data_IF_875431608110
#
_entry.id   IF_875431608110
#
_cell.length_a   1.000
_cell.length_b   1.000
_cell.length_c   1.000
_cell.angle_alpha   90.00
_cell.angle_beta   90.00
_cell.angle_gamma   90.00
#
_symmetry.space_group_name_H-M   'P 1'
#
loop_
_entity.id
_entity.type
_entity.pdbx_description
1 polymer ?
#
# COMPACT_ATOMS: atom_id res chain seq x y z
N UNK A 1 38.09 11.33 -8.89
CA UNK A 1 37.79 10.19 -7.72
C UNK A 1 36.22 9.88 -7.37
N UNK A 2 35.15 10.37 -8.85
CA UNK A 2 33.74 10.73 -8.39
C UNK A 2 33.21 9.63 -9.11
N UNK A 3 32.42 8.45 -8.77
CA UNK A 3 31.35 7.70 -9.61
C UNK A 3 30.68 6.21 -8.84
N UNK A 4 30.88 5.71 -7.91
CA UNK A 4 30.86 4.68 -6.98
C UNK A 4 29.38 4.77 -6.58
N UNK A 5 29.40 5.95 -5.95
CA UNK A 5 28.01 6.10 -4.85
C UNK A 5 26.55 5.49 -5.98
N UNK A 6 26.39 6.46 -7.22
CA UNK A 6 25.24 6.72 -7.86
C UNK A 6 24.58 5.37 -8.27
N UNK A 7 25.51 4.55 -9.28
CA UNK A 7 25.34 3.00 -9.89
C UNK A 7 24.77 2.51 -8.66
N UNK A 8 25.23 2.00 -7.37
CA UNK A 8 24.36 1.23 -6.28
C UNK A 8 23.42 1.62 -6.20
N UNK A 9 22.79 3.18 -5.92
CA UNK A 9 21.47 3.61 -5.68
C UNK A 9 21.01 3.54 -6.79
N UNK A 10 21.26 3.33 -8.06
CA UNK A 10 20.43 3.27 -9.42
C UNK A 10 19.99 1.33 -9.50
N UNK A 11 21.20 0.29 -9.25
CA UNK A 11 20.65 -0.85 -9.31
C UNK A 11 19.61 -0.97 -8.55
N UNK A 12 19.45 -0.54 -7.38
CA UNK A 12 18.71 -0.74 -6.34
C UNK A 12 17.90 -0.40 -6.60
N UNK A 13 17.48 1.06 -6.90
CA UNK A 13 16.17 1.30 -7.57
C UNK A 13 15.28 -0.11 -8.79
N UNK A 14 16.31 0.32 -9.67
CA UNK A 14 15.97 -0.90 -10.76
C UNK A 14 15.47 -2.71 -10.11
N UNK A 15 16.75 -2.78 -9.35
CA UNK A 15 16.00 -4.24 -8.87
C UNK A 15 14.75 -4.19 -8.30
N UNK A 16 14.49 -3.22 -7.40
CA UNK A 16 13.44 -2.63 -6.82
C UNK A 16 11.67 -2.52 -7.68
N UNK A 17 12.05 -1.98 -8.51
CA UNK A 17 11.08 -1.67 -10.32
C UNK A 17 10.76 -2.97 -10.66
N UNK A 18 12.33 -4.46 -10.91
CA UNK A 18 12.36 -5.78 -11.45
C UNK A 18 11.10 -6.12 -10.66
N UNK A 19 11.50 -6.12 -9.10
CA UNK A 19 10.79 -7.19 -8.43
C UNK A 19 9.71 -6.91 -8.32
N UNK A 20 8.82 -5.52 -8.31
CA UNK A 20 7.57 -4.59 -8.03
C UNK A 20 6.96 -5.34 -9.53
N UNK A 21 6.56 -5.49 -10.42
CA UNK A 21 7.14 -5.93 -11.89
C UNK A 21 7.07 -7.14 -11.71
N UNK A 22 7.58 -7.91 -11.54
CA UNK A 22 7.75 -9.43 -11.49
C UNK A 22 6.27 -9.54 -9.99
N UNK A 23 6.45 -9.34 -8.86
CA UNK A 23 5.42 -9.55 -8.25
C UNK A 23 3.80 -9.28 -8.37
N UNK A 24 3.91 -7.99 -8.91
CA UNK A 24 2.52 -7.54 -9.72
C UNK A 24 2.15 -9.11 -10.51
N UNK A 25 2.80 -8.82 -11.77
CA UNK A 25 2.83 -9.92 -12.62
C UNK A 25 2.12 -11.21 -11.55
N UNK A 26 3.12 -11.70 -11.53
CA UNK A 26 2.85 -13.01 -10.58
C UNK A 26 1.53 -13.03 -9.93
N UNK A 27 1.13 -11.99 -9.01
CA UNK A 27 -0.20 -11.60 -8.61
C UNK A 27 -1.63 -11.86 -9.83
N UNK A 28 -1.38 -10.52 -10.53
CA UNK A 28 -2.09 -10.85 -11.44
C UNK A 28 -2.65 -12.01 -11.89
N UNK A 29 -1.77 -12.83 -12.68
CA UNK A 29 -1.57 -14.22 -13.07
C UNK A 29 -2.61 -14.98 -12.02
N UNK A 30 -1.83 -15.09 -11.10
CA UNK A 30 -3.18 -15.68 -9.66
C UNK A 30 -4.22 -15.08 -9.17
N UNK A 31 -4.72 -13.89 -9.67
CA UNK A 31 -5.68 -13.38 -9.86
C UNK A 31 -6.82 -14.09 -10.75
N UNK A 32 -6.35 -13.81 -12.07
CA UNK A 32 -6.82 -13.81 -13.48
C UNK A 32 -7.34 -15.83 -13.27
N UNK A 33 -6.36 -16.75 -12.61
CA UNK A 33 -6.96 -18.26 -12.35
C UNK A 33 -7.60 -17.99 -11.48
N UNK A 34 -8.46 -17.13 -9.90
CA UNK A 34 -9.29 -17.46 -8.81
C UNK A 34 -8.02 -18.26 -7.84
N UNK A 35 -6.75 -18.51 -7.79
CA UNK A 35 -5.66 -18.77 -7.29
C UNK A 35 -4.59 -18.49 -7.11
N UNK A 36 -3.71 -18.27 -6.00
CA UNK A 36 -2.91 -17.77 -5.49
C UNK A 36 -2.36 -18.15 -4.27
N UNK A 37 -0.86 -18.40 -4.39
CA UNK A 37 -0.06 -18.90 -3.13
C UNK A 37 0.32 -17.70 -1.48
N UNK A 38 0.09 -18.21 -0.53
CA UNK A 38 0.15 -17.42 0.62
C UNK A 38 1.61 -16.74 0.05
N UNK A 39 2.86 -17.32 -0.15
CA UNK A 39 4.29 -16.42 -0.78
C UNK A 39 3.88 -15.31 -1.92
N UNK A 40 3.00 -15.23 -2.65
CA UNK A 40 2.28 -14.59 -3.33
C UNK A 40 1.92 -13.07 -3.01
N UNK A 41 0.89 -13.86 -2.23
CA UNK A 41 0.28 -12.80 -1.33
C UNK A 41 0.84 -12.03 -0.52
N UNK A 42 1.89 -12.87 0.32
CA UNK A 42 3.02 -12.17 1.49
C UNK A 42 3.53 -10.99 0.05
N UNK A 43 3.99 -11.53 -0.76
CA UNK A 43 4.89 -10.56 -1.54
C UNK A 43 4.13 -9.20 -2.01
N UNK A 44 2.64 -9.60 -2.40
CA UNK A 44 1.60 -8.52 -2.78
C UNK A 44 1.53 -7.53 -1.41
N UNK A 45 1.93 -8.18 -0.09
CA UNK A 45 1.56 -7.20 1.16
C UNK A 45 3.18 -6.27 1.10
N UNK A 46 3.86 -6.98 1.25
CA UNK A 46 5.24 -6.43 1.32
C UNK A 46 5.64 -5.03 0.47
N UNK A 47 4.95 -5.57 -1.13
CA UNK A 47 5.27 -4.85 -1.80
C UNK A 47 4.44 -3.37 -1.93
N UNK A 48 2.94 -3.54 -1.37
CA UNK A 48 1.72 -2.38 -0.83
C UNK A 48 2.43 -1.92 0.34
N UNK A 49 3.00 -2.19 1.19
CA UNK A 49 3.30 -1.82 2.82
C UNK A 49 4.60 -0.83 2.14
N UNK A 50 5.57 -1.48 0.93
CA UNK A 50 6.81 -0.70 0.97
C UNK A 50 6.40 0.62 0.03
N UNK A 51 5.08 0.77 -0.74
CA UNK A 51 5.15 1.16 -1.57
C UNK A 51 4.87 2.90 -1.06
N UNK A 52 3.46 2.49 -0.08
CA UNK A 52 2.43 3.20 0.53
C UNK A 52 3.36 3.94 1.74
N UNK A 53 4.37 3.19 2.49
CA UNK A 53 5.52 3.99 3.36
C UNK A 53 6.45 4.68 2.92
N UNK A 54 6.26 4.47 1.69
CA UNK A 54 7.70 5.38 0.86
C UNK A 54 6.63 6.95 0.12
N UNK A 55 5.33 6.63 -0.16
CA UNK A 55 4.79 7.84 -0.37
C UNK A 55 4.06 8.48 0.74
N UNK A 56 4.04 8.06 2.14
CA UNK A 56 3.70 8.45 3.29
C UNK A 56 5.17 9.39 3.88
N UNK A 57 6.37 8.42 3.57
CA UNK A 57 7.61 8.77 3.71
C UNK A 57 8.15 10.96 3.09
N UNK A 58 7.54 10.33 1.67
CA UNK A 58 7.43 11.66 1.11
C UNK A 58 6.60 13.02 1.15
N UNK A 59 5.01 12.97 1.62
CA UNK A 59 4.40 13.88 2.00
C UNK A 59 5.16 14.19 3.47
N UNK A 60 5.49 13.47 4.19
CA UNK A 60 6.39 13.55 5.81
C UNK A 60 7.71 15.04 5.49
N UNK A 61 8.06 14.89 4.40
CA UNK A 61 9.15 16.24 3.95
C UNK A 61 8.50 17.22 3.77
N UNK A 62 7.00 16.97 2.44
CA UNK A 62 7.00 18.09 1.82
C UNK A 62 5.89 19.04 2.74
N UNK A 63 4.68 18.31 3.82
CA UNK A 63 4.24 19.08 4.44
C UNK A 63 4.72 19.43 5.72
N UNK A 64 4.75 20.69 6.17
CA UNK A 64 4.55 20.85 7.77
C UNK A 64 3.09 20.24 8.10
N UNK A 65 3.57 19.33 8.56
CA UNK A 65 2.30 18.50 9.83
C UNK A 65 1.87 18.85 11.03
N UNK A 66 0.65 18.87 11.32
CA UNK A 66 0.02 19.47 12.86
C UNK A 66 0.51 17.75 13.10
N UNK A 67 0.36 17.53 14.70
CA UNK A 67 0.21 16.85 15.22
C UNK A 67 -0.40 15.26 14.74
N UNK A 68 -1.81 15.82 14.44
CA UNK A 68 -3.08 14.79 13.78
C UNK A 68 -2.71 14.14 12.43
N UNK A 69 -1.73 14.98 11.76
CA UNK A 69 -1.60 14.46 10.42
C UNK A 69 -0.24 13.46 10.56
N UNK A 70 0.59 13.89 11.65
CA UNK A 70 1.47 13.11 11.85
C UNK A 70 1.54 12.09 12.34
N UNK A 71 0.39 11.73 13.24
CA UNK A 71 -0.20 10.73 13.94
C UNK A 71 -1.13 9.64 12.98
N UNK A 72 -1.22 9.86 11.92
CA UNK A 72 -2.34 9.70 10.84
C UNK A 72 -1.13 8.77 9.68
N UNK A 73 0.03 9.75 9.46
CA UNK A 73 0.91 8.98 8.57
C UNK A 73 1.84 8.02 9.14
N UNK A 74 1.75 8.01 10.84
CA UNK A 74 2.28 7.02 11.23
C UNK A 74 1.51 5.41 11.45
N UNK A 75 0.15 5.51 11.21
CA UNK A 75 -0.55 4.18 11.14
C UNK A 75 -0.93 4.01 9.96
N UNK A 76 -0.69 4.95 8.81
CA UNK A 76 -1.40 3.98 7.33
C UNK A 76 -0.50 2.76 7.35
N UNK A 77 1.31 3.05 7.33
CA UNK A 77 1.86 1.58 6.97
C UNK A 77 1.17 0.34 7.66
N UNK A 78 0.63 0.46 9.04
CA UNK A 78 0.57 -0.61 9.89
C UNK A 78 -0.73 -1.28 9.52
N UNK A 79 -1.68 -0.10 8.93
CA UNK A 79 -3.20 -0.29 8.44
C UNK A 79 -2.76 -1.10 7.43
N UNK A 80 -2.12 -0.90 6.09
CA UNK A 80 -1.90 -1.62 4.98
C UNK A 80 -1.39 -2.99 4.85
N UNK A 81 -0.81 -3.35 6.18
CA UNK A 81 -0.21 -4.44 6.54
C UNK A 81 -0.83 -5.44 6.45
N UNK A 82 -0.44 -6.71 5.66
CA UNK A 82 -1.45 -8.12 6.14
C UNK A 82 -2.42 -8.05 5.73
N UNK A 83 -3.01 -8.15 5.00
CA UNK A 83 -3.92 -8.04 4.34
C UNK A 83 -4.98 -8.89 3.08
N UNK A 84 -3.63 -8.87 2.60
CA UNK A 84 -3.85 -9.69 0.85
C UNK A 84 -3.67 -11.52 1.13
N UNK A 85 -2.80 -11.43 2.69
CA UNK A 85 -2.18 -13.08 2.69
C UNK A 85 -3.82 -13.86 3.18
N UNK A 86 -4.87 -12.82 3.65
CA UNK A 86 -6.04 -13.44 4.41
C UNK A 86 -7.41 -13.27 3.76
N UNK A 87 -7.32 -13.15 2.55
CA UNK A 87 -8.27 -14.01 1.48
C UNK A 87 -7.88 -14.80 0.80
N UNK A 88 -6.77 -15.43 1.18
CA UNK A 88 -6.76 -16.93 0.86
C UNK A 88 -7.01 -18.03 1.58
N UNK A 89 -7.70 -19.06 1.19
CA UNK A 89 -8.18 -20.04 1.95
C UNK A 89 -7.28 -21.10 2.13
N UNK A 90 -6.75 -22.09 2.84
CA UNK A 90 -5.72 -22.97 3.23
C UNK A 90 -5.32 -23.84 1.81
N UNK A 91 -6.43 -23.68 1.11
CA UNK A 91 -6.49 -24.67 -0.15
C UNK A 91 -5.74 -23.61 -1.60
N UNK A 92 -5.58 -22.49 -1.20
CA UNK A 92 -5.11 -21.37 -2.07
C UNK A 92 -6.25 -20.75 -3.37
N UNK A 93 -7.19 -21.05 -2.90
CA UNK A 93 -8.40 -19.92 -3.47
C UNK A 93 -8.55 -19.31 -2.93
N UNK A 94 -8.53 -17.54 -3.62
CA UNK A 94 -8.98 -16.47 -3.79
C UNK A 94 -10.24 -16.00 -3.02
N UNK A 95 -10.65 -15.30 -2.48
CA UNK A 95 -11.90 -15.29 -2.08
C UNK A 95 -12.01 -13.71 -2.56
N UNK A 96 -12.39 -13.49 -4.31
CA UNK A 96 -12.63 -12.67 -4.61
C UNK A 96 -13.22 -11.56 -4.61
N UNK A 97 -14.00 -11.53 -4.31
CA UNK A 97 -14.57 -10.65 -3.50
C UNK A 97 -14.21 -9.52 -2.35
N UNK A 98 -13.29 -10.22 -1.64
CA UNK A 98 -12.76 -9.70 -0.05
C UNK A 98 -11.28 -9.09 -0.78
N UNK A 99 -10.91 -9.63 -2.32
CA UNK A 99 -9.46 -8.87 -2.92
C UNK A 99 -9.62 -7.58 -3.38
N UNK A 100 -10.98 -7.93 -3.98
CA UNK A 100 -11.37 -6.96 -4.64
C UNK A 100 -11.31 -5.57 -4.40
N UNK A 101 -12.26 -5.38 -2.60
CA UNK A 101 -12.53 -4.69 -1.80
C UNK A 101 -11.16 -4.21 -0.99
N UNK A 102 -10.19 -5.03 -0.46
CA UNK A 102 -8.87 -4.69 -0.17
C UNK A 102 -8.36 -3.55 -1.04
N UNK A 103 -8.13 -4.48 -2.62
CA UNK A 103 -7.67 -3.48 -3.40
C UNK A 103 -7.93 -2.51 -3.71
N UNK A 104 -9.70 -2.08 -3.79
CA UNK A 104 -10.16 -0.92 -3.69
C UNK A 104 -9.72 0.62 -2.99
N UNK A 105 -10.02 -0.32 -1.25
CA UNK A 105 -9.52 0.75 -0.16
C UNK A 105 -7.74 1.12 -0.72
N UNK A 106 -7.04 0.27 -1.05
CA UNK A 106 -5.42 0.36 -0.95
C UNK A 106 -5.69 1.64 -2.40
N UNK A 107 -6.20 1.57 -2.90
CA UNK A 107 -6.19 2.43 -4.48
C UNK A 107 -6.84 3.51 -3.95
N UNK A 108 -8.01 3.66 -2.55
CA UNK A 108 -8.55 5.06 -2.37
C UNK A 108 -7.92 6.01 -1.60
N UNK A 109 -6.93 4.91 -0.43
CA UNK A 109 -5.57 5.12 0.23
C UNK A 109 -4.70 6.02 -0.24
N UNK A 110 -4.08 5.56 -1.70
CA UNK A 110 -3.34 6.17 -2.53
C UNK A 110 -3.43 7.68 -2.89
N UNK A 111 -5.23 7.32 -3.79
CA UNK A 111 -5.36 8.30 -4.50
C UNK A 111 -5.67 9.81 -3.19
N UNK A 112 -6.24 9.54 -2.22
CA UNK A 112 -5.31 10.31 -0.90
C UNK A 112 -4.78 10.92 -0.75
N UNK A 113 -3.82 9.94 -0.41
CA UNK A 113 -2.44 10.44 -0.46
C UNK A 113 -1.75 11.25 -1.37
N UNK A 114 -2.19 11.13 -2.80
CA UNK A 114 -1.92 11.90 -4.22
C UNK A 114 -2.55 13.21 -4.09
N UNK A 115 -3.46 13.56 -3.41
CA UNK A 115 -4.24 14.64 -3.34
C UNK A 115 -3.73 15.66 -2.52
N UNK A 116 -3.59 14.81 -1.43
CA UNK A 116 -2.56 15.53 -0.49
C UNK A 116 -0.84 16.42 -0.83
N UNK A 117 -0.74 15.55 -1.95
CA UNK A 117 0.77 16.59 -2.56
C UNK A 117 0.31 17.34 -3.58
N UNK A 118 -0.54 17.28 -3.68
CA UNK A 118 -0.99 18.57 -5.05
C UNK A 118 -2.08 19.76 -4.46
N UNK A 119 -2.93 19.55 -3.04
CA UNK A 119 -3.65 20.46 -3.13
C UNK A 119 -3.39 21.29 -2.36
N UNK A 120 -4.34 22.43 -2.94
CA UNK A 120 -3.39 24.08 -1.87
C UNK A 120 -5.26 24.11 -0.45
N UNK A 121 -4.37 23.99 0.86
CA UNK A 121 -5.17 24.04 2.18
C UNK A 121 -6.45 24.04 2.40
N UNK A 122 -7.16 24.55 1.62
CA UNK A 122 -8.60 24.29 1.97
C UNK A 122 -9.73 22.97 2.02
N UNK A 123 -9.07 22.35 0.69
CA UNK A 123 -9.59 20.96 0.44
C UNK A 123 -8.79 19.70 1.14
N UNK A 124 -7.48 19.87 1.96
CA UNK A 124 -6.52 19.23 2.69
C UNK A 124 -7.26 19.02 3.84
N UNK A 125 -8.12 19.27 4.71
CA UNK A 125 -9.07 18.97 5.45
C UNK A 125 -10.39 17.90 5.17
N UNK A 126 -10.90 17.72 4.27
CA UNK A 126 -11.73 17.04 3.63
C UNK A 126 -10.98 15.59 3.54
N UNK A 127 -9.72 15.41 2.41
CA UNK A 127 -9.15 14.48 1.83
C UNK A 127 -8.41 13.84 3.42
N UNK A 128 -7.91 14.84 4.36
CA UNK A 128 -7.40 14.09 5.81
C UNK A 128 -8.65 13.07 6.38
N UNK A 129 -9.61 13.88 6.49
CA UNK A 129 -11.12 13.29 7.01
C UNK A 129 -11.37 11.67 6.19
N UNK A 130 -11.27 11.89 4.70
CA UNK A 130 -11.63 10.61 3.81
C UNK A 130 -10.43 9.34 4.39
N UNK A 131 -9.18 10.39 3.87
CA UNK A 131 -8.23 9.38 4.31
C UNK A 131 -8.01 8.63 5.63
N UNK A 132 -8.89 9.28 6.85
CA UNK A 132 -8.56 8.43 8.13
C UNK A 132 -10.01 7.47 7.98
N UNK A 133 -11.08 7.64 7.41
CA UNK A 133 -12.24 7.30 7.12
C UNK A 133 -11.57 5.54 6.44
N UNK A 134 -11.23 5.45 5.10
CA UNK A 134 -10.78 4.75 4.09
C UNK A 134 -9.34 3.81 4.64
N UNK A 135 -8.76 4.72 5.94
CA UNK A 135 -7.55 3.90 6.90
C UNK A 135 -8.60 2.85 7.78
N UNK A 136 -9.71 3.35 8.35
CA UNK A 136 -9.99 2.70 9.27
C UNK A 136 -10.97 1.41 8.65
N UNK A 137 -11.83 2.11 7.67
CA UNK A 137 -12.60 0.68 6.71
C UNK A 137 -11.47 -0.29 6.78
N UNK A 138 -10.28 0.08 6.45
CA UNK A 138 -9.30 -0.81 5.73
C UNK A 138 -8.82 -1.75 6.54
N UNK A 139 -9.12 -1.63 8.09
CA UNK A 139 -8.07 -1.89 9.18
C UNK A 139 -9.66 -3.15 9.80
N UNK A 140 -10.61 -2.33 9.64
CA UNK A 140 -12.55 -3.32 9.93
C UNK A 140 -11.85 -4.43 9.20
N UNK A 141 -11.83 -4.46 7.37
CA UNK A 141 -12.12 -5.35 6.84
C UNK A 141 -11.17 -6.35 6.84
N UNK A 142 -9.49 -6.10 7.11
CA UNK A 142 -8.54 -7.21 7.84
C UNK A 142 -8.60 -8.08 8.85
N UNK A 143 -9.53 -7.04 9.86
CA UNK A 143 -9.88 -7.73 11.13
C UNK A 143 -10.94 -9.03 11.36
N UNK A 144 -12.07 -8.36 9.90
CA UNK A 144 -12.92 -9.31 9.66
C UNK A 144 -12.22 -10.51 8.79
N UNK A 145 -11.23 -10.81 8.08
CA UNK A 145 -10.93 -11.64 7.69
C UNK A 145 -10.02 -12.31 9.03
N UNK A 146 -9.82 -11.98 10.01
CA UNK A 146 -9.00 -12.99 10.82
C UNK A 146 -9.38 -13.57 11.56
N UNK A 147 -11.31 -13.80 11.57
CA UNK A 147 -12.12 -14.73 12.53
C UNK A 147 -12.45 -15.43 11.38
#
# INVERSE_FOLDING_TARGET
MVRHKNFRRQRRLESRIDETVRIASIVQKGMARGRSSYVEMRALDRLTKHNIKTKVGGLKKLLKLNTELDDLFAKIPQAVSDGYTKVLTPNGIVRENELDRLLSIDADIVTCLGMLESEKSQKLRDVVETLKQVVEERKKLVDSLKA
#
